data_IF_466448694494
#
_entry.id   IF_466448694494
#
_cell.length_a   1.000
_cell.length_b   1.000
_cell.length_c   1.000
_cell.angle_alpha   90.00
_cell.angle_beta   90.00
_cell.angle_gamma   90.00
#
_symmetry.space_group_name_H-M   'P 1'
#
loop_
_entity.id
_entity.type
_entity.pdbx_description
1 polymer ?
#
# COMPACT_ATOMS: atom_id res chain seq x y z
N UNK A 1 -15.89 -0.18 13.28
CA UNK A 1 -15.17 -1.41 13.54
C UNK A 1 -14.79 -2.27 12.28
N UNK A 2 -13.92 -1.94 11.33
CA UNK A 2 -13.73 -2.97 10.48
C UNK A 2 -12.52 -3.33 10.70
N UNK A 3 -11.86 -4.49 11.10
CA UNK A 3 -10.55 -5.26 11.42
C UNK A 3 -9.95 -5.58 10.10
N UNK A 4 -8.89 -4.36 9.94
CA UNK A 4 -7.91 -4.58 9.01
C UNK A 4 -6.61 -4.13 9.86
N UNK A 5 -6.79 -4.46 11.06
CA UNK A 5 -5.16 -4.61 11.96
C UNK A 5 -4.70 -6.14 12.24
N UNK A 6 -4.70 -6.82 11.10
CA UNK A 6 -3.68 -7.79 11.22
C UNK A 6 -2.70 -7.34 10.24
N UNK A 7 -1.62 -7.13 10.55
CA UNK A 7 0.03 -7.06 9.86
C UNK A 7 -0.75 -8.07 8.36
N UNK A 8 -0.60 -7.00 7.57
CA UNK A 8 -0.49 -7.98 5.90
C UNK A 8 0.39 -9.12 5.36
N UNK A 9 1.67 -8.88 6.59
CA UNK A 9 2.48 -9.30 6.29
C UNK A 9 3.13 -10.46 7.53
N UNK A 10 2.26 -11.00 7.68
CA UNK A 10 2.36 -12.69 8.40
C UNK A 10 3.41 -13.46 7.06
N UNK A 11 4.59 -12.86 7.13
CA UNK A 11 5.47 -13.75 6.50
C UNK A 11 6.12 -14.79 7.35
N UNK A 12 5.90 -16.23 7.52
CA UNK A 12 6.27 -17.09 8.35
C UNK A 12 6.43 -16.85 9.92
N UNK A 13 5.61 -16.02 10.56
CA UNK A 13 5.01 -15.94 12.31
C UNK A 13 6.71 -15.22 12.73
N UNK A 14 7.54 -14.91 11.86
CA UNK A 14 8.58 -14.01 12.54
C UNK A 14 8.55 -12.98 12.77
N UNK A 15 8.88 -11.62 13.70
CA UNK A 15 8.86 -10.25 13.76
C UNK A 15 9.59 -9.63 12.93
N UNK A 16 8.81 -8.25 12.39
CA UNK A 16 9.80 -7.74 11.06
C UNK A 16 11.03 -7.40 11.25
N UNK A 17 11.53 -7.32 12.45
CA UNK A 17 12.79 -7.09 12.54
C UNK A 17 14.03 -8.08 12.28
N UNK A 18 13.01 -9.54 13.00
CA UNK A 18 13.79 -10.99 12.07
C UNK A 18 13.81 -11.30 10.91
N UNK A 19 12.46 -10.87 9.95
CA UNK A 19 12.56 -11.01 8.63
C UNK A 19 13.69 -10.82 7.70
N UNK A 20 15.24 -11.10 7.87
CA UNK A 20 16.26 -10.66 6.84
C UNK A 20 15.84 -12.21 5.67
N UNK A 21 15.27 -11.32 4.80
CA UNK A 21 15.39 -11.97 3.20
C UNK A 21 16.31 -12.43 2.95
N UNK A 22 16.74 -13.33 2.96
CA UNK A 22 18.31 -14.05 2.58
C UNK A 22 18.19 -14.35 1.44
N UNK A 23 19.13 -14.39 0.35
CA UNK A 23 19.78 -14.38 -0.94
C UNK A 23 18.91 -13.21 -1.72
N UNK A 24 17.90 -14.33 -2.97
CA UNK A 24 17.42 -13.20 -3.77
C UNK A 24 16.52 -12.50 -3.22
N UNK A 25 15.85 -12.63 -2.00
CA UNK A 25 14.94 -12.24 -1.41
C UNK A 25 14.96 -10.93 -0.91
N UNK A 26 16.20 -10.47 -0.49
CA UNK A 26 16.57 -9.57 0.28
C UNK A 26 16.41 -7.96 0.00
N UNK A 27 15.34 -8.10 -1.20
CA UNK A 27 15.30 -6.47 -1.00
C UNK A 27 13.79 -6.03 -0.98
N UNK A 28 13.10 -7.41 -0.65
CA UNK A 28 11.67 -7.58 -0.46
C UNK A 28 11.48 -6.59 1.02
N UNK A 29 11.52 -6.06 1.88
CA UNK A 29 11.77 -4.90 2.79
C UNK A 29 11.48 -3.86 2.20
N UNK A 30 12.28 -3.36 1.28
CA UNK A 30 12.08 -2.39 0.77
C UNK A 30 10.65 -2.14 -0.04
N UNK A 31 10.52 -3.17 -0.42
CA UNK A 31 9.21 -2.90 -1.34
C UNK A 31 8.34 -3.22 -0.65
N UNK A 32 8.39 -3.42 0.72
CA UNK A 32 6.93 -3.53 1.56
C UNK A 32 6.76 -2.37 1.91
N UNK A 33 8.12 -1.68 2.09
CA UNK A 33 8.29 0.03 3.07
C UNK A 33 7.64 0.63 1.87
N UNK A 34 8.09 0.84 0.67
CA UNK A 34 7.28 1.27 -0.62
C UNK A 34 5.84 1.20 -0.48
N UNK A 35 5.28 0.33 -0.70
CA UNK A 35 3.85 -0.11 -0.68
C UNK A 35 3.18 0.48 0.57
N UNK A 36 3.48 0.57 1.67
CA UNK A 36 2.91 0.91 2.96
C UNK A 36 3.54 2.20 2.50
N UNK A 37 3.90 3.20 2.53
CA UNK A 37 4.00 4.79 2.26
C UNK A 37 3.29 5.26 0.97
N UNK A 38 3.20 4.13 -0.22
CA UNK A 38 2.02 4.66 -1.18
C UNK A 38 0.71 4.38 -0.72
N UNK A 39 0.06 3.50 0.07
CA UNK A 39 -1.19 3.33 0.83
C UNK A 39 -1.80 4.41 1.70
N UNK A 40 -0.35 5.02 2.50
CA UNK A 40 -0.87 5.86 3.02
C UNK A 40 -0.67 7.37 2.55
N UNK A 41 0.14 7.51 1.62
CA UNK A 41 0.21 8.80 0.58
C UNK A 41 -1.40 8.93 0.52
N UNK A 42 -2.12 7.27 -0.24
CA UNK A 42 -3.47 8.02 -0.83
C UNK A 42 -4.48 8.48 0.56
N UNK A 43 -4.06 7.48 1.36
CA UNK A 43 -5.14 7.35 2.17
C UNK A 43 -5.32 8.99 3.89
N UNK A 44 -4.06 9.21 3.26
CA UNK A 44 -3.30 10.55 4.41
C UNK A 44 -4.42 11.75 3.56
N UNK A 45 -4.24 11.88 2.29
CA UNK A 45 -4.66 13.31 1.38
C UNK A 45 -5.70 13.05 1.29
N UNK A 46 -6.57 12.05 0.84
CA UNK A 46 -7.95 12.04 0.45
C UNK A 46 -9.17 12.09 1.34
N UNK A 47 -9.92 13.18 1.65
CA UNK A 47 -10.73 13.21 2.43
C UNK A 47 -12.22 12.87 2.02
N UNK A 48 -13.12 12.72 3.07
CA UNK A 48 -14.34 12.23 2.29
C UNK A 48 -15.07 13.28 1.51
N UNK A 49 -14.85 14.87 1.85
CA UNK A 49 -15.26 15.47 0.94
C UNK A 49 -14.95 15.31 -0.76
N UNK A 50 -13.41 15.13 -0.83
CA UNK A 50 -12.72 14.93 -2.10
C UNK A 50 -13.67 13.82 -2.63
N UNK A 51 -13.79 12.48 -1.64
CA UNK A 51 -14.87 11.81 -2.41
C UNK A 51 -16.44 11.55 -2.91
N UNK A 52 -17.11 12.56 -1.99
CA UNK A 52 -18.40 13.18 -3.05
C UNK A 52 -18.24 14.50 -3.88
N UNK A 53 -17.23 14.94 -3.69
CA UNK A 53 -17.51 16.12 -4.85
C UNK A 53 -16.49 15.39 -6.03
N UNK A 54 -15.81 14.13 -6.00
CA UNK A 54 -14.82 13.60 -6.84
C UNK A 54 -14.05 14.78 -7.07
N UNK A 55 -13.30 15.22 -6.32
CA UNK A 55 -12.13 16.12 -6.86
C UNK A 55 -10.99 15.57 -6.33
N UNK A 56 -10.49 14.60 -6.10
CA UNK A 56 -9.38 13.62 -5.57
C UNK A 56 -8.02 14.17 -6.26
N UNK A 57 -7.21 14.53 -5.21
CA UNK A 57 -5.70 14.58 -5.51
C UNK A 57 -4.98 14.04 -6.70
N UNK A 58 -4.08 14.86 -7.60
CA UNK A 58 -3.67 14.51 -9.03
C UNK A 58 -2.51 13.15 -9.09
N UNK A 59 -2.31 13.08 -8.22
CA UNK A 59 -1.67 11.21 -7.57
C UNK A 59 -2.38 9.98 -7.35
N UNK A 60 -3.40 10.56 -6.94
CA UNK A 60 -4.23 9.54 -6.67
C UNK A 60 -5.12 9.70 -8.42
N UNK A 61 -5.53 10.03 -8.92
CA UNK A 61 -6.09 9.84 -10.34
C UNK A 61 -4.73 9.72 -11.39
N UNK A 62 -3.75 10.02 -11.10
CA UNK A 62 -2.44 9.40 -11.70
C UNK A 62 -2.15 7.64 -11.59
N UNK A 63 -2.56 7.31 -10.29
CA UNK A 63 -2.76 5.64 -9.90
C UNK A 63 -3.93 5.46 -10.53
N UNK A 64 -4.77 5.69 -10.32
CA UNK A 64 -6.07 5.09 -11.01
C UNK A 64 -5.89 5.04 -12.90
N UNK A 65 -5.07 5.94 -13.27
CA UNK A 65 -5.21 5.67 -15.05
C UNK A 65 -4.45 5.31 -15.33
N UNK A 66 -3.68 4.18 -14.09
CA UNK A 66 -2.59 3.41 -15.12
C UNK A 66 -2.90 2.13 -15.90
N UNK A 67 -2.85 2.08 -16.73
CA UNK A 67 -3.26 0.93 -17.92
C UNK A 67 -3.68 -0.71 -17.38
N UNK A 68 -3.30 -0.58 -16.20
CA UNK A 68 -3.63 -1.82 -15.27
C UNK A 68 -4.41 -1.94 -14.20
N UNK A 69 -3.94 -0.46 -13.64
CA UNK A 69 -4.89 -0.05 -12.47
C UNK A 69 -6.28 -1.16 -11.99
N UNK A 70 -7.18 -0.98 -12.89
CA UNK A 70 -8.41 -1.87 -12.84
C UNK A 70 -8.03 -3.18 -13.12
N UNK A 71 -7.40 -3.92 -13.79
CA UNK A 71 -6.88 -5.22 -13.81
C UNK A 71 -6.82 -5.72 -12.47
N UNK A 72 -7.47 -7.15 -12.31
CA UNK A 72 -7.61 -7.94 -11.28
C UNK A 72 -6.64 -8.67 -12.15
N UNK A 73 -5.20 -8.98 -11.15
CA UNK A 73 -4.28 -9.98 -11.54
C UNK A 73 -4.34 -10.69 -10.75
#
# INVERSE_FOLDING_TARGET
MRAVDGPLAEVRGARPQDAAYDGDARHLPVVWVALRASIRQVLDEVTLLDVVTGELPAHVLGLADQPDAWRNR
#
